data_IF_412833992505
#
_entry.id   IF_412833992505
#
_cell.length_a   1.000
_cell.length_b   1.000
_cell.length_c   1.000
_cell.angle_alpha   90.00
_cell.angle_beta   90.00
_cell.angle_gamma   90.00
#
_symmetry.space_group_name_H-M   'P 1'
#
loop_
_entity.id
_entity.type
_entity.pdbx_description
1 polymer ?
#
# COMPACT_ATOMS: atom_id res chain seq x y z
N UNK A 1 -16.70 -39.02 37.74
CA UNK A 1 -16.69 -38.63 36.19
C UNK A 1 -14.65 -37.50 36.22
N UNK A 2 -13.80 -38.79 35.69
CA UNK A 2 -12.74 -38.46 34.95
C UNK A 2 -12.43 -37.82 33.81
N UNK A 3 -12.61 -36.35 33.83
CA UNK A 3 -12.63 -35.52 32.35
C UNK A 3 -11.31 -35.99 31.94
N UNK A 4 -11.43 -36.05 30.51
CA UNK A 4 -10.18 -36.48 30.01
C UNK A 4 -9.38 -35.71 29.30
N UNK A 5 -8.38 -35.37 29.66
CA UNK A 5 -7.07 -34.53 29.44
C UNK A 5 -7.16 -34.46 27.61
N UNK A 6 -7.83 -34.80 26.44
CA UNK A 6 -7.86 -34.42 25.31
C UNK A 6 -8.57 -33.10 25.28
N UNK A 7 -9.13 -33.06 26.06
CA UNK A 7 -10.98 -31.61 25.49
C UNK A 7 -9.89 -30.37 25.97
N UNK A 8 -8.73 -30.23 26.76
CA UNK A 8 -8.07 -28.85 26.90
C UNK A 8 -7.19 -28.53 25.74
N UNK A 9 -6.13 -29.82 25.20
CA UNK A 9 -5.40 -29.99 24.42
C UNK A 9 -6.42 -29.37 22.90
N UNK A 10 -7.60 -30.00 22.86
CA UNK A 10 -8.31 -29.34 21.19
C UNK A 10 -8.38 -27.84 21.49
N UNK A 11 -8.51 -27.52 22.82
CA UNK A 11 -9.66 -25.59 22.95
C UNK A 11 -8.51 -25.13 22.86
N UNK A 12 -7.05 -25.37 23.37
CA UNK A 12 -5.75 -24.39 22.75
C UNK A 12 -5.75 -24.37 21.48
N UNK A 13 -5.66 -25.48 20.62
CA UNK A 13 -5.96 -25.70 19.26
C UNK A 13 -6.48 -24.78 18.42
N UNK A 14 -8.04 -24.49 18.90
CA UNK A 14 -8.79 -23.64 17.92
C UNK A 14 -9.09 -22.17 18.64
N UNK A 15 -8.28 -21.88 19.70
CA UNK A 15 -7.57 -20.47 20.02
C UNK A 15 -6.66 -19.64 19.07
N UNK A 16 -5.66 -20.68 18.59
CA UNK A 16 -5.00 -20.12 17.82
C UNK A 16 -4.99 -19.86 16.32
N UNK A 17 -5.93 -19.99 15.88
CA UNK A 17 -7.15 -19.57 14.41
C UNK A 17 -7.65 -18.87 13.78
N UNK A 18 -7.95 -17.97 15.46
CA UNK A 18 -9.62 -17.30 15.55
C UNK A 18 -8.62 -15.79 14.52
N UNK A 19 -7.65 -15.30 15.09
CA UNK A 19 -6.63 -14.16 14.45
C UNK A 19 -5.88 -13.73 12.94
N UNK A 20 -6.19 -14.99 12.16
CA UNK A 20 -5.94 -14.86 10.95
C UNK A 20 -6.38 -14.18 9.94
N UNK A 21 -7.64 -13.40 10.02
CA UNK A 21 -9.13 -13.27 9.94
C UNK A 21 -8.90 -11.36 9.66
N UNK A 22 -8.31 -10.89 10.36
CA UNK A 22 -8.28 -9.41 10.55
C UNK A 22 -7.28 -8.05 9.74
N UNK A 23 -6.71 -8.70 8.95
CA UNK A 23 -5.41 -8.01 8.63
C UNK A 23 -6.08 -7.15 6.95
N UNK A 24 -7.06 -7.68 6.31
CA UNK A 24 -7.28 -8.02 4.99
C UNK A 24 -7.95 -6.50 4.54
N UNK A 25 -8.57 -5.58 5.55
CA UNK A 25 -9.11 -4.86 5.87
C UNK A 25 -8.13 -3.33 6.46
N UNK A 26 -7.20 -3.24 6.64
CA UNK A 26 -6.36 -2.00 7.45
C UNK A 26 -6.07 -0.92 5.59
N UNK A 27 -6.61 0.18 6.61
CA UNK A 27 -6.54 1.18 4.95
C UNK A 27 -4.94 1.76 5.50
N UNK A 28 -4.50 1.85 4.24
CA UNK A 28 -3.36 2.75 3.75
C UNK A 28 -3.11 3.75 4.34
N UNK A 29 -1.92 3.86 5.67
CA UNK A 29 -1.73 5.54 5.74
C UNK A 29 -1.04 6.49 4.65
N UNK A 30 -2.07 7.42 4.16
CA UNK A 30 -1.95 8.28 3.55
C UNK A 30 -1.56 9.17 3.43
N UNK A 31 -0.80 10.23 3.10
CA UNK A 31 0.01 11.42 3.09
C UNK A 31 0.00 12.01 2.28
N UNK A 32 -0.73 13.73 2.02
CA UNK A 32 -0.94 14.93 0.95
C UNK A 32 0.47 15.24 0.41
N UNK A 33 1.17 15.18 -0.52
CA UNK A 33 2.26 15.27 -1.40
C UNK A 33 1.98 16.22 -2.34
N UNK A 34 3.06 17.17 -2.64
CA UNK A 34 3.59 18.00 -3.90
C UNK A 34 3.73 17.19 -4.92
N UNK A 35 2.39 17.41 -6.30
CA UNK A 35 2.67 16.86 -7.38
C UNK A 35 4.17 16.81 -7.55
N UNK A 36 5.24 18.15 -8.09
CA UNK A 36 6.65 18.28 -8.58
C UNK A 36 7.36 17.64 -7.69
N UNK A 37 7.58 17.11 -6.46
CA UNK A 37 8.60 16.40 -5.42
C UNK A 37 7.78 14.86 -6.28
N UNK A 38 6.99 14.21 -6.51
CA UNK A 38 6.32 12.57 -7.04
C UNK A 38 7.35 12.80 -8.56
N UNK A 39 7.04 14.12 -9.18
CA UNK A 39 7.15 14.26 -11.03
C UNK A 39 8.81 13.99 -10.75
N UNK A 40 9.77 14.85 -10.29
CA UNK A 40 11.09 14.88 -9.75
C UNK A 40 11.69 13.30 -9.33
N UNK A 41 11.29 12.91 -8.37
CA UNK A 41 11.43 11.84 -8.02
C UNK A 41 10.98 10.25 -8.45
N UNK A 42 10.11 10.32 -9.33
CA UNK A 42 10.03 9.59 -10.34
C UNK A 42 10.30 9.68 -11.96
N UNK A 43 11.00 10.67 -11.98
CA UNK A 43 11.66 11.38 -13.34
C UNK A 43 13.18 10.80 -13.17
N UNK A 44 13.42 10.71 -12.43
CA UNK A 44 14.92 10.24 -11.71
C UNK A 44 15.37 8.96 -11.46
N UNK A 45 14.15 8.03 -11.45
CA UNK A 45 14.15 6.52 -11.11
C UNK A 45 14.01 6.00 -12.79
N UNK A 46 12.87 6.13 -13.52
CA UNK A 46 12.57 5.90 -14.46
C UNK A 46 14.14 6.19 -15.38
N UNK A 47 14.73 7.26 -15.46
CA UNK A 47 15.96 7.97 -16.05
C UNK A 47 17.43 6.37 -15.46
N UNK A 48 17.37 6.23 -14.22
CA UNK A 48 18.30 4.76 -13.70
C UNK A 48 17.34 3.98 -14.15
N UNK A 49 16.49 3.61 -14.24
CA UNK A 49 15.70 2.35 -14.41
C UNK A 49 15.06 2.63 -15.83
N UNK A 50 15.29 2.87 -17.14
CA UNK A 50 14.20 3.45 -18.30
C UNK A 50 13.22 2.29 -19.08
N UNK A 51 13.40 0.55 -18.44
CA UNK A 51 12.58 -0.51 -18.73
C UNK A 51 11.89 -0.80 -17.55
N UNK A 52 11.91 -0.05 -16.36
CA UNK A 52 11.16 -0.50 -15.32
C UNK A 52 9.23 -0.15 -15.83
N UNK A 53 8.97 -0.64 -16.18
CA UNK A 53 7.08 -0.61 -16.16
C UNK A 53 6.54 0.03 -14.79
N UNK A 54 6.79 -0.21 -14.05
CA UNK A 54 6.15 0.17 -12.78
C UNK A 54 6.61 1.40 -12.66
N UNK A 55 8.11 1.99 -12.41
CA UNK A 55 8.09 3.54 -12.58
C UNK A 55 7.60 4.51 -13.48
N UNK A 56 7.68 4.06 -14.79
CA UNK A 56 6.88 4.45 -15.85
C UNK A 56 5.63 5.40 -15.61
N UNK A 57 5.00 3.89 -15.58
CA UNK A 57 3.32 3.57 -15.20
C UNK A 57 3.03 4.96 -13.99
N UNK A 58 3.73 4.48 -12.70
CA UNK A 58 3.46 5.81 -11.69
C UNK A 58 3.74 7.12 -12.15
N UNK A 59 5.08 7.22 -12.94
CA UNK A 59 5.12 8.77 -13.41
C UNK A 59 3.69 8.94 -14.59
N UNK A 60 3.29 8.54 -15.42
CA UNK A 60 2.34 8.68 -16.56
C UNK A 60 1.25 8.99 -15.44
N UNK A 61 1.02 7.87 -14.49
CA UNK A 61 -0.55 8.42 -13.86
C UNK A 61 -0.42 9.81 -12.39
N UNK A 62 0.85 9.95 -11.76
CA UNK A 62 0.90 11.33 -11.39
C UNK A 62 0.45 12.01 -11.84
N UNK A 63 1.07 12.29 -13.43
CA UNK A 63 0.54 13.53 -14.92
C UNK A 63 -0.84 13.24 -14.93
N UNK A 64 -1.11 12.43 -15.24
CA UNK A 64 -3.00 11.94 -15.53
C UNK A 64 -3.59 12.24 -14.29
N UNK A 65 -3.57 12.02 -12.79
CA UNK A 65 -4.41 12.80 -11.82
C UNK A 65 -3.66 13.74 -11.68
N UNK A 66 -3.13 14.63 -11.95
CA UNK A 66 -2.19 16.07 -11.83
C UNK A 66 -3.42 17.09 -13.01
N UNK A 67 -3.53 16.20 -13.79
CA UNK A 67 -4.44 16.77 -15.00
C UNK A 67 -5.63 16.33 -14.31
N UNK A 68 -6.52 15.20 -14.64
CA UNK A 68 -7.77 15.22 -14.33
C UNK A 68 -8.51 16.06 -13.30
N UNK A 69 -7.49 16.11 -11.81
CA UNK A 69 -7.96 16.62 -10.78
C UNK A 69 -8.00 17.94 -10.57
N UNK A 70 -6.81 18.33 -11.40
CA UNK A 70 -6.73 20.18 -11.79
C UNK A 70 -6.27 20.26 -10.31
N UNK A 71 -5.43 19.54 -9.35
CA UNK A 71 -4.57 19.94 -8.38
C UNK A 71 -3.16 19.88 -8.31
N UNK A 72 -2.56 20.58 -7.14
CA UNK A 72 -0.89 20.57 -7.31
C UNK A 72 -0.59 19.23 -6.22
N UNK A 73 -1.61 18.81 -5.85
CA UNK A 73 -1.02 18.06 -4.42
C UNK A 73 -1.74 16.51 -5.05
N UNK A 74 -1.18 15.39 -4.55
CA UNK A 74 -1.49 14.25 -4.65
C UNK A 74 -1.60 13.19 -3.56
N UNK A 75 -2.68 12.79 -2.91
CA UNK A 75 -2.43 11.45 -1.84
C UNK A 75 -1.43 10.25 -1.93
N UNK A 76 -0.71 10.43 -1.29
CA UNK A 76 0.55 8.79 -1.79
C UNK A 76 0.49 8.06 -0.17
N UNK A 77 0.58 6.73 -0.26
CA UNK A 77 0.35 6.08 0.66
C UNK A 77 2.31 6.46 1.33
N UNK A 78 2.19 6.74 2.57
CA UNK A 78 3.33 6.74 3.36
C UNK A 78 4.51 5.52 3.29
N UNK A 79 5.61 5.61 2.87
CA UNK A 79 6.45 5.25 2.74
C UNK A 79 6.82 4.48 1.27
N UNK A 80 6.02 4.68 0.64
CA UNK A 80 5.23 4.15 -1.01
C UNK A 80 5.67 4.77 -1.76
N UNK A 81 5.96 6.26 -1.27
CA UNK A 81 5.62 7.15 -2.62
C UNK A 81 6.60 6.79 -4.14
N UNK A 82 7.41 6.21 -4.10
CA UNK A 82 8.03 5.04 -5.18
C UNK A 82 6.42 4.76 -5.93
N UNK A 83 5.42 4.27 -5.61
CA UNK A 83 4.53 3.93 -6.55
C UNK A 83 3.72 5.05 -6.62
N UNK A 84 4.15 6.11 -6.68
CA UNK A 84 3.20 7.43 -7.36
C UNK A 84 2.26 7.81 -6.36
N UNK A 85 0.92 8.48 -7.17
CA UNK A 85 -0.36 8.99 -6.45
C UNK A 85 -1.19 7.42 -6.38
N UNK A 86 -1.63 7.52 -4.83
CA UNK A 86 -2.95 6.44 -4.65
C UNK A 86 -3.78 7.00 -5.51
N UNK A 87 -4.95 6.15 -5.33
CA UNK A 87 -5.83 6.17 -6.21
C UNK A 87 -6.41 7.85 -6.14
N UNK A 88 -7.17 8.10 -7.52
CA UNK A 88 -7.60 9.16 -7.28
C UNK A 88 -9.15 9.20 -7.01
#
# INVERSE_FOLDING_TARGET
MKTSPLVPMMALLTLGFINQAQARFIRPQLEVTPIDRLVKNLSEKVKAKPKDITLRFNLARVHAMAFAQKTDKATVRIGKANLGAWFG
#
